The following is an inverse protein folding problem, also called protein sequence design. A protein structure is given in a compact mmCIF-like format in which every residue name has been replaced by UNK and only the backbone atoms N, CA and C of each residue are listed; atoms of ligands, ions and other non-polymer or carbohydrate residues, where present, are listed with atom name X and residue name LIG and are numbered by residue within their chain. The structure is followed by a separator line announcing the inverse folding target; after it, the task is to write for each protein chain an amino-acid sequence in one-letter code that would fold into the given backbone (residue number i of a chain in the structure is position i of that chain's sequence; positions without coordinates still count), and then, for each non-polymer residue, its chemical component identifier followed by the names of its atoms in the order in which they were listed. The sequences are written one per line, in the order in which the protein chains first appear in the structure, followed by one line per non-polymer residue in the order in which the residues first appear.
data_IF_051803547757
#
_entry.id   IF_051803547757
#
_cell.length_a   1.000
_cell.length_b   1.000
_cell.length_c   1.000
_cell.angle_alpha   90.00
_cell.angle_beta   90.00
_cell.angle_gamma   90.00
#
_symmetry.space_group_name_H-M   'P 1'
#
loop_
_entity.id
_entity.type
_entity.pdbx_description
1 polymer ?
#
# COMPACT_ATOMS: atom_id res chain seq x y z
N UNK A 1 20.24 38.79 -6.66
CA UNK A 1 20.60 38.13 -5.63
C UNK A 1 18.96 38.22 -5.12
N UNK A 2 18.74 36.31 -6.03
CA UNK A 2 17.04 37.06 -5.76
C UNK A 2 16.62 35.46 -4.89
N UNK A 3 15.76 35.72 -3.90
CA UNK A 3 15.02 34.46 -2.44
C UNK A 3 13.81 34.25 -3.48
N UNK A 4 13.74 33.13 -2.85
CA UNK A 4 12.18 32.38 -2.88
C UNK A 4 12.04 31.39 -1.60
N UNK A 5 11.13 31.71 -0.76
CA UNK A 5 10.89 31.18 0.27
C UNK A 5 9.55 30.79 0.20
N UNK A 6 9.54 29.37 0.68
CA UNK A 6 8.12 28.89 0.44
C UNK A 6 7.59 27.76 1.81
N UNK A 7 6.45 27.64 2.05
CA UNK A 7 5.94 26.87 2.82
C UNK A 7 5.45 26.07 2.50
N UNK A 8 5.84 24.79 2.85
CA UNK A 8 4.65 23.84 1.96
C UNK A 8 4.47 22.84 2.91
N UNK A 9 3.35 22.64 3.93
CA UNK A 9 2.73 21.66 4.68
C UNK A 9 4.20 21.88 6.19
N UNK A 10 4.91 20.97 6.34
CA UNK A 10 5.81 21.12 7.44
C UNK A 10 7.27 21.25 6.61
N UNK A 11 7.28 21.88 5.47
CA UNK A 11 8.76 21.90 5.07
C UNK A 11 8.80 23.48 4.90
N UNK A 12 9.84 24.14 5.49
CA UNK A 12 10.54 25.31 4.82
C UNK A 12 11.47 25.19 3.81
N UNK A 13 11.18 25.85 3.16
CA UNK A 13 12.39 25.35 1.84
C UNK A 13 12.95 27.41 1.43
N UNK A 14 14.17 26.95 1.69
CA UNK A 14 15.08 28.68 0.80
C UNK A 14 15.90 28.57 -0.27
N UNK A 15 15.20 28.78 -1.11
CA UNK A 15 16.66 29.01 -2.52
C UNK A 15 17.15 30.19 -2.80
N UNK A 16 18.60 29.92 -2.61
CA UNK A 16 19.13 31.47 -2.87
C UNK A 16 19.28 31.56 -4.59
N UNK A 17 19.47 32.22 -5.82
CA UNK A 17 19.41 32.58 -7.32
C UNK A 17 20.64 33.77 -6.95
N UNK A 18 21.54 32.73 -7.73
CA UNK A 18 22.62 33.75 -8.35
C UNK A 18 23.17 33.03 -9.61
N UNK A 19 24.66 33.04 -10.06
CA UNK A 19 25.03 31.82 -10.68
C UNK A 19 25.17 30.41 -10.47
N UNK A 20 25.05 30.56 -8.80
CA UNK A 20 24.61 28.91 -8.41
C UNK A 20 23.06 28.69 -7.96
N UNK A 21 22.34 27.96 -8.03
CA UNK A 21 20.94 27.79 -7.39
C UNK A 21 21.69 26.67 -5.85
N UNK A 22 21.42 27.56 -4.85
CA UNK A 22 21.79 26.58 -3.34
C UNK A 22 20.20 26.64 -2.44
N UNK A 23 19.65 25.16 -2.15
CA UNK A 23 18.56 25.30 -1.52
C UNK A 23 18.76 24.82 -0.50
N UNK A 24 17.70 24.87 0.70
CA UNK A 24 18.06 24.36 2.07
C UNK A 24 16.43 24.22 1.76
N UNK A 25 16.48 22.90 2.49
CA UNK A 25 14.67 22.32 3.19
C UNK A 25 14.72 21.86 4.33
N UNK A 26 14.52 22.59 5.17
CA UNK A 26 14.09 22.14 6.50
C UNK A 26 12.44 21.45 6.87
N UNK A 27 12.78 20.31 6.95
CA UNK A 27 11.33 19.33 7.58
C UNK A 27 11.29 19.45 9.11
N UNK A 28 10.49 19.83 9.51
CA UNK A 28 10.30 19.73 10.82
C UNK A 28 8.85 18.65 11.07
N UNK A 29 9.40 17.47 11.24
CA UNK A 29 8.18 16.50 11.47
C UNK A 29 8.23 16.05 13.02
N UNK A 30 7.01 15.49 13.81
CA UNK A 30 6.99 14.72 14.81
C UNK A 30 7.82 13.42 14.71
N UNK A 31 8.44 13.04 15.75
CA UNK A 31 9.04 11.24 15.86
C UNK A 31 8.16 10.67 16.23
N UNK A 32 8.16 9.51 15.14
CA UNK A 32 7.29 8.41 15.16
C UNK A 32 7.73 8.15 17.16
N UNK A 33 6.52 7.71 17.34
CA UNK A 33 6.04 7.59 18.79
C UNK A 33 5.54 6.07 19.06
N UNK A 34 5.14 5.87 18.05
CA UNK A 34 4.13 4.57 18.04
C UNK A 34 5.08 3.08 16.90
N UNK A 35 4.73 1.70 17.50
CA UNK A 35 4.79 1.25 16.64
C UNK A 35 3.66 0.11 16.08
N UNK A 36 3.85 -0.49 15.28
CA UNK A 36 3.10 -0.96 14.02
C UNK A 36 3.41 -2.11 13.15
N UNK A 37 2.72 -3.16 13.45
CA UNK A 37 3.65 -4.45 12.39
C UNK A 37 2.32 -4.40 10.77
N UNK A 38 2.99 -4.73 9.95
CA UNK A 38 2.19 -4.53 8.80
C UNK A 38 2.48 -5.97 7.99
N UNK A 39 2.02 -6.79 7.14
CA UNK A 39 2.54 -7.48 6.26
C UNK A 39 3.08 -6.90 4.90
N UNK A 40 4.14 -7.34 4.19
CA UNK A 40 4.56 -6.61 3.43
C UNK A 40 4.21 -7.29 2.27
N UNK A 41 4.45 -6.81 0.78
CA UNK A 41 3.98 -6.86 -0.64
C UNK A 41 4.82 -8.45 -1.03
N UNK A 42 6.26 -8.40 -0.70
CA UNK A 42 6.87 -9.39 -1.20
C UNK A 42 6.21 -10.65 -1.21
N UNK A 43 6.53 -11.66 -2.03
CA UNK A 43 6.63 -12.64 -2.30
C UNK A 43 7.82 -13.62 -2.50
N UNK A 44 7.83 -14.76 -2.12
CA UNK A 44 8.84 -16.34 -2.42
C UNK A 44 9.61 -15.56 -4.15
N UNK A 45 10.73 -15.52 -4.23
CA UNK A 45 11.11 -15.13 -5.38
C UNK A 45 11.05 -13.69 -5.90
N UNK A 46 10.64 -12.85 -4.85
CA UNK A 46 11.11 -11.56 -5.15
C UNK A 46 9.68 -10.91 -5.99
N UNK A 47 8.81 -11.37 -6.29
CA UNK A 47 7.70 -10.99 -6.91
C UNK A 47 6.95 -10.49 -6.14
N UNK A 48 5.66 -9.68 -6.03
CA UNK A 48 4.78 -8.91 -5.35
C UNK A 48 3.33 -9.14 -5.63
N UNK A 49 2.77 -8.70 -4.44
CA UNK A 49 1.43 -8.58 -4.44
C UNK A 49 1.02 -6.99 -4.47
N UNK A 50 -0.32 -7.16 -4.90
CA UNK A 50 -0.54 -5.73 -4.73
C UNK A 50 -1.62 -4.89 -3.41
N UNK A 51 -1.20 -3.93 -3.14
CA UNK A 51 -1.56 -3.61 -1.91
C UNK A 51 -1.57 -2.16 -2.15
N UNK A 52 -2.94 -1.43 -2.15
CA UNK A 52 -3.55 -0.50 -2.12
C UNK A 52 -4.13 0.40 -0.65
N UNK A 53 -3.84 1.37 -0.17
CA UNK A 53 -4.32 2.48 1.07
C UNK A 53 -4.86 3.24 0.56
N UNK A 54 -6.03 3.60 0.63
CA UNK A 54 -7.21 4.88 0.54
C UNK A 54 -7.37 5.63 1.44
N UNK A 55 -6.89 6.74 1.08
CA UNK A 55 -7.24 7.43 2.95
C UNK A 55 -8.09 8.78 2.02
N UNK A 56 -9.18 9.28 2.81
CA UNK A 56 -10.57 10.23 2.24
C UNK A 56 -11.41 9.72 0.88
N UNK A 57 -11.42 8.32 -0.13
CA UNK A 57 -12.22 8.21 -1.08
C UNK A 57 -13.21 6.87 -0.43
N UNK A 58 -14.48 7.25 -1.49
CA UNK A 58 -15.86 6.85 -0.67
C UNK A 58 -15.59 5.13 -1.33
N UNK A 59 -16.31 4.15 -0.88
CA UNK A 59 -16.17 2.82 -1.27
C UNK A 59 -16.82 2.61 -2.91
N UNK A 60 -17.71 3.90 -3.55
CA UNK A 60 -17.96 3.96 -4.40
C UNK A 60 -17.00 4.29 -5.76
N UNK A 61 -16.31 5.69 -5.51
CA UNK A 61 -15.20 5.81 -5.91
C UNK A 61 -13.82 4.61 -5.99
N UNK A 62 -13.60 3.89 -5.06
CA UNK A 62 -12.31 2.95 -4.90
C UNK A 62 -13.10 2.07 -5.76
N UNK A 63 -14.16 1.31 -6.18
CA UNK A 63 -14.73 0.16 -6.26
C UNK A 63 -14.81 0.77 -7.87
N UNK A 64 -14.91 1.72 -8.68
CA UNK A 64 -14.99 2.26 -9.69
C UNK A 64 -13.28 2.42 -10.42
N UNK A 65 -12.58 2.69 -9.73
CA UNK A 65 -11.08 2.57 -9.66
C UNK A 65 -10.52 1.12 -9.85
N UNK A 66 -10.68 0.21 -9.16
CA UNK A 66 -10.22 -0.96 -8.56
C UNK A 66 -10.78 -1.88 -10.06
N UNK A 67 -12.15 -2.03 -10.60
CA UNK A 67 -12.95 -2.01 -11.57
C UNK A 67 -12.34 -1.57 -13.13
N UNK A 68 -11.73 -0.56 -13.06
CA UNK A 68 -10.77 -0.05 -13.73
C UNK A 68 -9.63 -0.69 -14.17
N UNK A 69 -8.58 -0.60 -12.80
CA UNK A 69 -7.35 -1.62 -13.11
C UNK A 69 -7.72 -3.02 -13.34
N UNK A 70 -9.30 -3.95 -12.67
CA UNK A 70 -9.28 -5.21 -12.98
C UNK A 70 -9.27 -5.45 -14.51
N UNK A 71 -10.35 -4.26 -15.49
CA UNK A 71 -10.40 -4.40 -16.86
C UNK A 71 -8.75 -4.07 -17.80
N UNK A 72 -8.34 -3.00 -17.02
CA UNK A 72 -6.92 -2.70 -17.61
C UNK A 72 -5.44 -3.87 -17.88
N UNK A 73 -5.71 -4.74 -16.44
CA UNK A 73 -4.21 -5.46 -15.84
C UNK A 73 -4.81 -7.12 -16.20
N UNK A 74 -5.88 -6.96 -16.32
CA UNK A 74 -6.55 -8.47 -15.73
C UNK A 74 -6.47 -9.30 -14.84
N UNK A 75 -6.49 -8.35 -13.85
CA UNK A 75 -6.80 -8.83 -12.30
C UNK A 75 -7.38 -9.55 -11.79
N UNK A 76 -7.25 -10.39 -10.87
CA UNK A 76 -8.02 -11.26 -10.28
C UNK A 76 -8.93 -10.44 -8.73
N UNK A 77 -9.58 -10.83 -8.07
CA UNK A 77 -10.64 -10.24 -7.18
C UNK A 77 -9.59 -9.48 -6.28
N UNK A 78 -10.38 -8.37 -5.87
CA UNK A 78 -9.85 -7.47 -4.81
C UNK A 78 -10.38 -7.89 -3.39
N UNK A 79 -9.45 -7.65 -2.21
CA UNK A 79 -10.31 -7.92 -0.81
C UNK A 79 -10.08 -6.68 -0.01
N UNK A 80 -11.45 -6.02 -0.16
CA UNK A 80 -11.48 -4.86 0.66
C UNK A 80 -11.49 -4.89 2.48
N UNK A 81 -10.50 -3.85 3.13
CA UNK A 81 -10.75 -4.07 4.41
C UNK A 81 -10.78 -2.19 4.81
N UNK A 82 -12.20 -2.38 5.65
CA UNK A 82 -12.61 -0.95 6.21
C UNK A 82 -11.37 -0.79 7.00
N UNK A 83 -10.88 0.79 7.07
CA UNK A 83 -9.92 1.19 8.62
C UNK A 83 -10.59 1.62 9.43
N UNK A 84 -10.06 2.17 10.49
CA UNK A 84 -10.98 2.47 11.65
C UNK A 84 -11.46 4.15 11.75
N UNK A 85 -10.84 4.93 10.31
CA UNK A 85 -11.04 6.01 9.90
C UNK A 85 -12.64 5.97 8.57
N UNK A 86 -13.25 7.14 8.76
CA UNK A 86 -14.29 7.38 7.60
C UNK A 86 -13.72 7.55 6.07
N UNK A 87 -13.90 6.62 5.76
CA UNK A 87 -13.31 6.66 4.31
C UNK A 87 -11.97 6.42 3.66
N UNK A 88 -11.74 5.42 4.48
CA UNK A 88 -10.23 4.91 4.67
C UNK A 88 -10.28 3.19 4.49
N UNK A 89 -9.55 2.45 3.57
CA UNK A 89 -9.65 1.54 2.94
C UNK A 89 -8.32 1.28 2.43
N UNK A 90 -7.75 -0.55 3.03
CA UNK A 90 -6.93 -1.44 1.79
C UNK A 90 -7.62 -2.57 1.20
N UNK A 91 -7.06 -2.23 -0.01
CA UNK A 91 -7.81 -3.17 -1.12
C UNK A 91 -6.29 -4.14 -1.39
N UNK A 92 -6.39 -5.24 -1.30
CA UNK A 92 -5.74 -6.51 -1.68
C UNK A 92 -5.81 -7.40 -3.21
N UNK A 93 -4.88 -7.53 -3.96
CA UNK A 93 -5.01 -8.07 -4.63
C UNK A 93 -3.60 -9.24 -4.84
N UNK A 94 -4.62 -10.67 -4.85
CA UNK A 94 -3.26 -12.16 -4.33
C UNK A 94 -2.44 -12.42 -5.21
N UNK A 95 -2.69 -11.48 -7.17
CA UNK A 95 -1.55 -11.89 -8.05
C UNK A 95 -0.29 -11.17 -7.64
N UNK A 96 0.39 -11.78 -8.52
CA UNK A 96 2.12 -12.32 -8.23
C UNK A 96 2.54 -11.37 -9.73
N UNK A 97 3.49 -10.09 -9.22
CA UNK A 97 3.82 -9.15 -10.24
C UNK A 97 5.25 -9.37 -9.97
N UNK A 98 6.02 -8.75 -11.15
CA UNK A 98 7.45 -8.30 -11.01
C UNK A 98 7.67 -6.99 -10.42
N UNK A 99 8.41 -6.21 -9.61
CA UNK A 99 8.35 -5.02 -8.88
C UNK A 99 7.67 -4.04 -9.90
N UNK A 100 8.54 -4.12 -11.16
CA UNK A 100 8.37 -2.88 -12.40
C UNK A 100 6.47 -3.24 -12.41
N UNK A 101 5.93 -4.05 -12.88
CA UNK A 101 4.96 -4.14 -13.20
C UNK A 101 3.95 -4.07 -11.71
N UNK A 102 4.25 -4.55 -10.95
CA UNK A 102 3.84 -3.56 -9.38
C UNK A 102 3.39 -2.54 -9.36
N UNK A 103 4.56 -2.12 -9.40
CA UNK A 103 4.21 -0.10 -9.10
C UNK A 103 3.82 0.44 -10.18
N UNK A 104 3.79 0.05 -11.61
CA UNK A 104 3.24 0.74 -12.77
C UNK A 104 1.35 0.76 -12.17
N UNK A 105 0.63 -0.80 -11.78
CA UNK A 105 -0.44 -0.92 -11.78
C UNK A 105 -0.65 0.13 -10.63
N UNK A 106 0.16 0.52 -9.55
CA UNK A 106 0.35 1.02 -8.10
C UNK A 106 -0.06 2.65 -8.29
N UNK A 107 0.73 2.98 -9.39
CA UNK A 107 0.82 4.15 -10.28
C UNK A 107 -0.45 4.93 -10.22
N UNK A 108 -1.08 3.98 -11.09
CA UNK A 108 -2.40 4.41 -11.56
C UNK A 108 -3.55 4.60 -10.87
N UNK A 109 -3.11 3.97 -9.26
CA UNK A 109 -4.43 4.47 -8.24
C UNK A 109 -4.24 5.42 -7.80
N UNK A 110 -5.27 5.88 -6.67
CA UNK A 110 -5.45 7.08 -5.76
C UNK A 110 -4.77 6.77 -4.33
N UNK A 111 -4.19 5.24 -4.49
CA UNK A 111 -3.53 5.09 -3.14
C UNK A 111 -2.74 6.18 -2.59
N UNK A 112 -2.68 5.84 -1.42
CA UNK A 112 -1.58 6.86 -0.73
C UNK A 112 0.32 6.81 -1.33
N UNK A 113 0.20 7.94 -1.24
CA UNK A 113 1.80 8.11 -1.79
C UNK A 113 2.98 6.94 -1.68
N UNK A 114 2.66 7.11 -0.30
CA UNK A 114 3.91 5.97 0.51
C UNK A 114 4.20 4.85 -0.06
N UNK A 115 2.93 4.37 -0.66
CA UNK A 115 3.19 3.11 -1.43
C UNK A 115 3.05 2.77 -2.75
N UNK A 116 3.08 4.52 -3.73
CA UNK A 116 3.94 4.20 -4.83
C UNK A 116 5.61 4.55 -4.89
N UNK A 117 5.80 5.08 -3.73
CA UNK A 117 7.23 5.53 -3.47
C UNK A 117 8.39 4.78 -2.77
N UNK A 118 7.34 4.27 -1.64
CA UNK A 118 8.38 3.33 -0.85
C UNK A 118 9.52 1.96 -1.59
N UNK A 119 8.64 1.25 -2.85
CA UNK A 119 9.42 -0.10 -3.33
C UNK A 119 10.61 0.70 -3.93
N UNK A 120 10.68 2.09 -4.60
CA UNK A 120 11.65 2.94 -5.15
C UNK A 120 12.77 3.28 -4.29
N UNK A 121 12.15 3.40 -3.04
CA UNK A 121 12.60 4.59 -1.92
C UNK A 121 13.77 3.21 -1.14
N UNK A 122 12.85 2.54 -0.63
CA UNK A 122 13.25 1.73 0.10
C UNK A 122 14.14 0.36 -0.28
N UNK A 123 15.67 -0.05 0.51
CA UNK A 123 16.76 -0.82 -0.35
C UNK A 123 16.08 -2.12 -0.38
N UNK A 124 14.73 -2.66 0.20
CA UNK A 124 14.14 -3.65 0.64
C UNK A 124 12.94 -4.10 -0.77
N UNK A 125 12.89 -2.31 -1.42
CA UNK A 125 12.00 -2.61 -2.83
C UNK A 125 10.57 -3.08 -2.29
N UNK A 126 9.93 -2.63 -1.03
CA UNK A 126 8.52 -3.21 -0.78
C UNK A 126 7.61 -2.23 -0.07
N UNK A 127 6.51 -2.68 0.14
CA UNK A 127 5.67 -1.23 0.76
C UNK A 127 5.05 -2.82 1.73
N UNK A 128 4.22 -2.08 3.10
CA UNK A 128 4.00 -2.68 4.14
C UNK A 128 2.77 -2.03 3.84
N UNK A 129 1.24 -3.19 4.10
CA UNK A 129 0.27 -3.14 4.77
C UNK A 129 0.12 -3.53 6.09
N UNK A 130 -1.04 -2.43 6.76
CA UNK A 130 -1.51 -2.66 8.51
C UNK A 130 -1.75 -3.67 8.32
N UNK A 131 -1.97 -4.65 9.65
CA UNK A 131 -2.93 -5.74 9.86
C UNK A 131 -3.41 -5.42 11.21
N UNK A 132 -2.46 -5.07 12.17
CA UNK A 132 -2.76 -5.11 13.39
C UNK A 132 -3.40 -3.64 13.66
N UNK A 133 -3.13 -3.48 15.09
CA UNK A 133 -3.82 -2.53 15.54
C UNK A 133 -2.49 -1.52 15.57
N UNK A 134 -3.17 0.28 15.26
CA UNK A 134 -1.84 1.06 15.35
C UNK A 134 -2.06 2.59 16.59
N UNK A 135 -1.31 2.34 17.95
CA UNK A 135 -1.67 2.87 19.01
C UNK A 135 -3.29 2.50 19.45
N UNK A 136 -4.37 3.75 19.52
CA UNK A 136 -5.18 3.51 20.06
C UNK A 136 -6.37 3.14 18.44
N UNK A 137 -5.47 3.23 17.46
CA UNK A 137 -6.46 2.92 16.23
C UNK A 137 -6.71 1.11 16.30
N UNK A 138 -7.89 0.96 15.80
CA UNK A 138 -8.53 -0.76 15.68
C UNK A 138 -7.73 -1.00 14.59
N UNK A 139 -7.47 -2.45 14.47
CA UNK A 139 -7.08 -3.19 13.08
C UNK A 139 -8.14 -3.37 11.75
N UNK A 140 -7.72 -3.07 10.78
CA UNK A 140 -8.89 -3.24 10.26
C UNK A 140 -9.99 -4.25 9.69
N UNK A 141 -10.98 -4.29 9.04
CA UNK A 141 -11.86 -5.54 9.49
C UNK A 141 -12.63 -5.46 7.62
N UNK A 142 -12.48 -6.83 7.30
CA UNK A 142 -13.25 -7.28 6.12
C UNK A 142 -14.26 -6.50 5.93
N UNK A 143 -14.41 -5.95 4.91
CA UNK A 143 -15.79 -5.36 4.13
C UNK A 143 -15.72 -6.09 3.20
N UNK A 144 -15.60 -6.41 1.92
CA UNK A 144 -16.07 -7.11 1.38
C UNK A 144 -15.08 -7.42 0.12
N UNK A 145 -15.47 -8.26 -1.36
CA UNK A 145 -14.56 -8.54 -1.96
C UNK A 145 -15.50 -7.45 -3.67
N UNK A 146 -14.32 -6.89 -4.53
CA UNK A 146 -14.86 -6.80 -5.47
C UNK A 146 -14.56 -7.89 -6.37
N UNK A 147 -14.94 -8.32 -7.25
CA UNK A 147 -15.07 -9.84 -7.74
C UNK A 147 -14.61 -9.37 -9.23
N UNK A 148 -13.91 -10.44 -9.59
CA UNK A 148 -13.01 -9.90 -11.21
C UNK A 148 -13.66 -11.53 -12.09
N UNK A 149 -13.55 -11.00 -13.10
CA UNK A 149 -13.92 -12.27 -13.83
C UNK A 149 -12.97 -13.14 -14.55
N UNK A 150 -11.55 -12.21 -14.50
CA UNK A 150 -9.89 -12.77 -14.85
C UNK A 150 -9.43 -13.49 -13.29
N UNK A 151 -9.09 -14.47 -13.83
CA UNK A 151 -8.54 -15.60 -12.81
C UNK A 151 -6.76 -16.25 -13.67
N UNK A 152 -6.19 -15.54 -14.79
CA UNK A 152 -5.37 -15.96 -14.82
C UNK A 152 -4.29 -15.74 -15.06
N UNK A 153 -4.01 -14.99 -13.72
CA UNK A 153 -2.43 -14.75 -13.34
C UNK A 153 -2.34 -15.55 -12.09
N UNK A 154 -0.94 -16.11 -12.03
CA UNK A 154 -0.48 -16.26 -10.56
C UNK A 154 -0.78 -15.89 -9.14
N UNK A 155 -1.39 -16.08 -8.04
CA UNK A 155 -1.17 -15.82 -7.25
C UNK A 155 -0.36 -16.13 -6.12
N UNK A 156 -0.01 -15.70 -5.07
CA UNK A 156 0.67 -15.81 -3.39
C UNK A 156 -0.68 -16.76 -2.76
N UNK A 157 -0.15 -17.89 -2.45
CA UNK A 157 -0.53 -19.04 -1.18
C UNK A 157 -0.29 -18.51 -0.14
N UNK A 158 0.83 -18.17 0.33
CA UNK A 158 1.14 -17.44 1.69
C UNK A 158 0.39 -15.86 2.23
N UNK A 159 0.20 -14.96 0.85
CA UNK A 159 -0.45 -13.47 1.72
C UNK A 159 -2.36 -14.51 2.08
N UNK A 160 -2.88 -14.76 0.74
CA UNK A 160 -3.94 -15.59 0.89
C UNK A 160 -3.79 -16.37 2.29
N UNK A 161 -3.30 -17.58 2.67
CA UNK A 161 -3.59 -17.79 4.29
C UNK A 161 -3.13 -16.82 4.97
N UNK A 162 -2.57 -16.07 5.10
CA UNK A 162 -2.63 -14.72 5.84
C UNK A 162 -3.59 -14.61 6.29
N UNK A 163 -4.07 -13.87 5.23
CA UNK A 163 -5.47 -12.75 5.36
C UNK A 163 -6.54 -14.73 5.90
N UNK A 164 -6.97 -15.03 5.21
CA UNK A 164 -7.57 -16.47 5.93
C UNK A 164 -7.30 -16.13 7.04
N UNK A 165 -6.04 -16.32 8.20
CA UNK A 165 -6.15 -16.63 9.09
C UNK A 165 -6.15 -15.68 9.94
N UNK A 166 -6.12 -14.35 9.75
CA UNK A 166 -6.03 -13.30 10.29
C UNK A 166 -6.71 -12.78 10.28
N UNK A 167 -7.95 -12.51 9.46
CA UNK A 167 -9.26 -11.97 9.31
C UNK A 167 -10.34 -13.28 9.61
N UNK A 168 -10.03 -14.50 9.77
CA UNK A 168 -11.22 -15.41 9.92
C UNK A 168 -12.06 -15.40 8.48
N UNK A 169 -11.16 -15.67 7.48
CA UNK A 169 -11.88 -15.46 6.08
C UNK A 169 -12.07 -16.93 5.45
N UNK A 170 -12.55 -17.18 4.17
CA UNK A 170 -12.42 -17.82 3.87
C UNK A 170 -11.88 -17.33 1.89
N UNK A 171 -11.03 -17.69 1.53
CA UNK A 171 -10.79 -17.28 0.43
C UNK A 171 -10.59 -18.03 -0.73
N UNK A 172 -11.42 -18.24 -1.80
CA UNK A 172 -11.88 -19.09 -2.99
C UNK A 172 -10.61 -19.57 -3.29
N UNK A 173 -10.27 -20.92 -3.82
CA UNK A 173 -9.08 -21.54 -4.46
C UNK A 173 -8.93 -21.02 -5.61
N UNK A 174 -7.58 -20.64 -5.91
CA UNK A 174 -8.08 -20.10 -7.30
C UNK A 174 -6.99 -20.93 -8.36
N UNK A 175 -7.03 -20.61 -9.26
CA UNK A 175 -6.38 -21.93 -10.44
C UNK A 175 -5.05 -22.09 -10.85
N UNK A 176 -4.28 -20.82 -10.17
CA UNK A 176 -2.89 -20.78 -9.82
C UNK A 176 -2.61 -20.20 -9.31
N UNK A 177 -2.48 -20.89 -8.01
CA UNK A 177 -1.89 -20.60 -6.82
C UNK A 177 -0.12 -21.26 -7.02
N UNK A 178 0.64 -20.85 -6.38
CA UNK A 178 2.17 -20.44 -6.43
C UNK A 178 2.24 -21.97 -4.99
N UNK A 179 1.50 -22.22 -4.23
CA UNK A 179 1.92 -23.28 -3.69
C UNK A 179 2.81 -23.24 -2.44
N UNK A 180 3.35 -22.15 -2.08
CA UNK A 180 4.32 -21.56 -1.27
C UNK A 180 3.66 -21.08 -0.12
N UNK A 181 3.65 -21.74 1.11
CA UNK A 181 2.93 -21.47 2.68
C UNK A 181 3.28 -20.56 3.33
N UNK A 182 4.85 -20.93 3.40
CA UNK A 182 5.48 -20.54 4.53
C UNK A 182 6.37 -18.99 4.59
N UNK A 183 6.32 -18.04 3.17
CA UNK A 183 6.38 -16.95 3.19
C UNK A 183 5.60 -15.93 2.68
N UNK A 184 5.07 -15.27 4.05
CA UNK A 184 5.23 -14.33 4.44
C UNK A 184 5.93 -13.41 5.21
N UNK A 185 6.28 -12.23 4.70
CA UNK A 185 7.37 -11.11 5.44
C UNK A 185 6.23 -10.26 6.12
N UNK A 186 6.27 -10.24 7.96
CA UNK A 186 5.76 -9.07 8.60
C UNK A 186 7.21 -8.52 8.84
N UNK A 187 6.59 -7.12 8.56
CA UNK A 187 7.22 -5.85 9.12
C UNK A 187 6.99 -5.00 10.34
N UNK A 188 8.04 -4.68 11.16
CA UNK A 188 7.32 -3.68 12.36
C UNK A 188 7.80 -2.65 11.62
N UNK A 189 7.25 -1.52 12.14
CA UNK A 189 7.37 0.13 11.63
C UNK A 189 7.03 0.94 12.62
N UNK A 190 7.90 2.05 12.95
CA UNK A 190 7.75 3.60 13.87
C UNK A 190 6.86 4.15 12.57
N UNK A 191 5.51 4.56 13.32
CA UNK A 191 4.19 5.75 12.48
C UNK A 191 4.13 6.68 13.34
N UNK A 192 4.28 7.72 12.98
CA UNK A 192 3.17 8.90 13.09
C UNK A 192 1.99 8.70 14.11
N UNK A 193 1.84 9.32 15.49
CA UNK A 193 0.36 9.48 15.67
C UNK A 193 0.03 10.72 14.77
N UNK A 194 -1.04 10.27 13.61
CA UNK A 194 -1.88 11.00 13.11
C UNK A 194 -3.25 10.95 14.67
N UNK A 195 -3.15 12.28 15.90
CA UNK A 195 -4.34 12.25 16.30
C UNK A 195 -4.91 13.10 15.87
#
# INVERSE_FOLDING_TARGET
MYFSFSILGRSISIKFYNEKVISFSILIARKPDKETYGITSRCYGGQHVIFLDYDGLKMEEIEEEIMFLIKEFHLSDFYIFENDRPDSYHAICLDKFNLYEAIDIISRTSADKGFKIAPILFKQKRWVLRVLPKGKRKKPKFYGIIQSAFNSLEISTAHKKFIEIHYNLKIKKYKYEDGVKDFVEVCKYNTGANV
#
